data_IF_649015304432
#
_entry.id   IF_649015304432
#
_cell.length_a   1.000
_cell.length_b   1.000
_cell.length_c   1.000
_cell.angle_alpha   90.00
_cell.angle_beta   90.00
_cell.angle_gamma   90.00
#
_symmetry.space_group_name_H-M   'P 1'
#
loop_
_entity.id
_entity.type
_entity.pdbx_description
1 polymer ?
#
# COMPACT_ATOMS: atom_id res chain seq x y z
N UNK A 1 -12.96 -15.18 5.05
CA UNK A 1 -11.70 -14.78 5.53
C UNK A 1 -11.49 -13.01 4.98
N UNK A 2 -10.76 -12.70 3.73
CA UNK A 2 -10.15 -11.78 3.22
C UNK A 2 -10.69 -10.27 3.38
N UNK A 3 -12.25 -10.57 3.50
CA UNK A 3 -13.25 -9.41 4.12
C UNK A 3 -13.07 -9.25 5.31
N UNK A 4 -12.74 -10.12 6.46
CA UNK A 4 -12.19 -9.74 7.49
C UNK A 4 -11.62 -9.01 7.67
N UNK A 5 -10.48 -9.22 7.54
CA UNK A 5 -8.75 -8.34 7.31
C UNK A 5 -8.97 -7.19 6.74
N UNK A 6 -9.62 -7.27 5.45
CA UNK A 6 -9.69 -5.65 4.29
C UNK A 6 -10.92 -4.91 5.52
N UNK A 7 -11.63 -4.87 6.25
CA UNK A 7 -12.59 -4.57 6.85
C UNK A 7 -12.26 -3.75 8.12
N UNK A 8 -10.97 -4.77 8.53
CA UNK A 8 -10.23 -3.87 9.88
C UNK A 8 -9.03 -3.11 9.52
N UNK A 9 -8.65 -3.12 8.47
CA UNK A 9 -7.44 -2.31 8.17
C UNK A 9 -7.08 -1.22 8.22
N UNK A 10 -8.40 -0.20 8.20
CA UNK A 10 -8.05 1.15 9.02
C UNK A 10 -8.13 1.23 10.52
N UNK A 11 -9.27 0.13 11.22
CA UNK A 11 -9.25 0.32 12.50
C UNK A 11 -7.56 -0.52 13.53
N UNK A 12 -7.11 -1.41 12.48
CA UNK A 12 -5.34 -1.46 13.02
C UNK A 12 -4.64 -0.53 12.67
N UNK A 13 -4.02 0.10 11.26
CA UNK A 13 -3.38 0.06 11.29
C UNK A 13 -3.78 1.93 10.54
N UNK A 14 -4.58 2.42 11.22
CA UNK A 14 -4.70 3.80 11.07
C UNK A 14 -5.36 5.00 12.26
N UNK A 15 -4.69 5.55 12.62
CA UNK A 15 -5.11 6.95 13.60
C UNK A 15 -6.60 6.70 13.48
N UNK A 16 -7.70 7.76 14.57
CA UNK A 16 -8.57 7.87 14.64
C UNK A 16 -8.89 9.12 13.78
N UNK A 17 -7.75 10.12 13.28
CA UNK A 17 -7.91 10.50 11.98
C UNK A 17 -7.84 10.58 11.03
N UNK A 18 -7.76 8.87 10.76
CA UNK A 18 -7.46 7.92 9.31
C UNK A 18 -6.05 8.32 8.43
N UNK A 19 -4.96 8.22 9.26
CA UNK A 19 -3.60 8.85 8.86
C UNK A 19 -2.92 6.85 9.26
N UNK A 20 -2.76 5.92 8.09
CA UNK A 20 -1.88 4.87 8.51
C UNK A 20 -0.51 5.51 8.73
N UNK A 21 -0.39 4.18 9.79
CA UNK A 21 1.19 4.34 11.18
C UNK A 21 2.16 2.94 10.50
N UNK A 22 3.03 2.76 10.32
CA UNK A 22 4.10 1.59 9.53
C UNK A 22 3.28 -0.02 10.53
N UNK A 23 3.45 0.21 11.77
CA UNK A 23 2.80 -0.91 12.64
C UNK A 23 2.20 -0.37 14.03
N UNK A 24 1.44 -1.13 14.23
CA UNK A 24 0.47 -1.03 15.70
C UNK A 24 1.35 -1.79 16.61
N UNK A 25 1.67 -1.45 17.88
CA UNK A 25 1.79 -2.10 19.10
C UNK A 25 0.71 -3.19 19.37
N UNK A 26 -0.23 -2.59 19.38
CA UNK A 26 -1.42 -3.26 19.95
C UNK A 26 -2.77 -3.58 18.87
N UNK A 27 -2.46 -5.13 17.96
CA UNK A 27 -3.27 -5.39 17.30
C UNK A 27 -4.96 -5.33 17.39
N UNK A 28 -5.47 -5.56 18.75
CA UNK A 28 -6.86 -5.53 19.12
C UNK A 28 -7.15 -3.93 18.96
N UNK A 29 -6.55 -2.86 19.42
CA UNK A 29 -6.49 -1.31 19.69
C UNK A 29 -6.21 -0.97 18.26
N UNK A 30 -7.02 0.35 17.87
CA UNK A 30 -6.67 1.44 17.34
C UNK A 30 -5.62 2.06 17.76
N UNK A 31 -4.44 2.11 17.09
CA UNK A 31 -3.25 3.18 17.11
C UNK A 31 -3.34 4.49 17.36
N UNK A 32 -2.95 4.83 18.40
CA UNK A 32 -2.86 6.60 18.61
C UNK A 32 -1.54 6.94 18.48
N UNK A 33 -0.40 6.02 18.12
CA UNK A 33 1.11 6.82 17.65
C UNK A 33 1.63 5.88 17.38
N UNK A 34 2.42 5.98 16.52
CA UNK A 34 3.23 5.10 15.56
C UNK A 34 4.63 5.58 14.51
N UNK A 35 5.24 4.69 14.12
CA UNK A 35 6.10 5.16 13.00
C UNK A 35 5.53 5.63 11.50
N UNK A 36 5.38 6.75 10.81
CA UNK A 36 5.39 7.25 9.57
C UNK A 36 6.28 6.69 8.99
N UNK A 37 5.63 5.64 8.00
CA UNK A 37 6.40 5.14 6.50
C UNK A 37 5.04 5.17 5.47
N UNK A 38 5.69 4.95 3.94
CA UNK A 38 4.78 4.82 2.68
C UNK A 38 4.12 3.74 1.99
N UNK A 39 4.43 2.74 3.12
CA UNK A 39 3.87 1.08 2.84
C UNK A 39 2.53 1.14 2.84
N UNK A 40 1.34 1.83 3.32
CA UNK A 40 -0.01 1.95 3.08
C UNK A 40 -0.27 1.98 1.55
N UNK A 41 0.50 2.45 0.75
CA UNK A 41 0.42 2.58 -0.48
C UNK A 41 0.37 1.40 -1.90
N UNK A 42 0.60 0.43 -0.76
CA UNK A 42 0.54 -1.24 -1.04
C UNK A 42 -1.16 -1.43 -0.99
N UNK A 43 -2.02 -1.29 -0.48
CA UNK A 43 -3.43 -0.96 -0.49
C UNK A 43 -3.66 -0.44 -1.39
N UNK A 44 -3.17 0.80 -2.17
CA UNK A 44 -3.81 1.08 -3.31
C UNK A 44 -2.86 0.22 -4.53
N UNK A 45 -1.70 -0.27 -4.42
CA UNK A 45 -1.22 -1.03 -5.54
C UNK A 45 -1.81 -2.13 -6.17
N UNK A 46 -2.61 -3.03 -5.44
CA UNK A 46 -3.43 -4.00 -5.01
C UNK A 46 -4.56 -3.96 -5.24
N UNK A 47 -5.34 -3.16 -5.52
CA UNK A 47 -6.49 -2.25 -5.41
C UNK A 47 -7.43 -2.81 -4.20
N UNK A 48 -7.02 -2.33 -3.32
CA UNK A 48 -7.90 -2.61 -1.98
C UNK A 48 -8.28 -1.19 -1.95
N UNK A 49 -7.62 -0.27 -1.56
CA UNK A 49 -8.08 0.96 -1.65
C UNK A 49 -7.89 2.26 -3.40
N UNK A 50 -8.93 3.07 -2.72
CA UNK A 50 -8.78 3.93 -4.08
C UNK A 50 -7.42 5.16 -3.75
N UNK A 51 -6.86 5.36 -5.12
CA UNK A 51 -5.73 6.08 -5.26
C UNK A 51 -6.30 7.19 -5.02
N UNK A 52 -7.29 7.51 -4.67
CA UNK A 52 -7.74 8.98 -4.20
C UNK A 52 -8.59 9.09 -2.74
N UNK A 53 -8.87 7.78 -1.72
CA UNK A 53 -8.88 7.83 -0.55
C UNK A 53 -8.12 8.85 -0.40
N UNK A 54 -9.14 9.30 0.68
CA UNK A 54 -8.79 10.75 1.47
C UNK A 54 -7.49 9.92 2.63
N UNK A 55 -7.86 9.13 2.82
CA UNK A 55 -6.73 8.46 4.71
C UNK A 55 -5.49 8.21 3.65
N UNK A 56 -5.58 7.78 2.37
CA UNK A 56 -4.14 7.48 1.21
C UNK A 56 -3.62 9.13 1.40
N UNK A 57 -4.72 10.13 0.76
CA UNK A 57 -4.27 11.68 0.73
C UNK A 57 -3.49 12.30 1.72
N UNK A 58 -4.27 11.89 3.08
CA UNK A 58 -3.95 12.16 4.38
C UNK A 58 -2.63 11.95 4.95
N UNK A 59 -2.08 10.35 4.72
CA UNK A 59 -1.26 9.69 5.01
C UNK A 59 0.27 10.05 4.10
N UNK A 60 -0.05 10.26 2.97
CA UNK A 60 0.79 10.89 1.82
C UNK A 60 1.74 12.67 2.85
N UNK A 61 0.39 13.21 2.92
CA UNK A 61 1.15 14.58 3.72
C UNK A 61 2.09 14.21 4.84
N UNK A 62 1.75 13.32 5.42
CA UNK A 62 3.13 13.21 6.97
C UNK A 62 4.04 12.35 6.46
N UNK A 63 3.70 11.41 5.22
CA UNK A 63 5.17 10.89 4.66
C UNK A 63 6.03 11.91 3.83
N UNK A 64 5.45 12.35 2.92
CA UNK A 64 5.94 13.65 2.25
C UNK A 64 7.12 14.92 3.20
N UNK A 65 5.89 15.35 4.37
CA UNK A 65 6.66 16.34 4.91
C UNK A 65 7.61 15.79 6.05
N UNK A 66 7.64 14.23 6.46
CA UNK A 66 8.66 13.63 7.04
C UNK A 66 10.16 12.93 6.33
N UNK A 67 9.57 12.18 5.28
CA UNK A 67 10.16 11.02 4.69
C UNK A 67 11.05 11.56 3.56
N UNK A 68 10.53 12.78 2.75
CA UNK A 68 10.89 13.05 1.74
C UNK A 68 12.17 13.98 1.54
N UNK A 69 12.78 13.53 0.43
CA UNK A 69 13.76 15.01 0.35
C UNK A 69 13.96 14.96 -1.23
N UNK A 70 14.73 16.11 -1.71
CA UNK A 70 14.55 16.92 -2.97
C UNK A 70 16.27 17.07 -3.02
N UNK A 71 16.77 16.15 -3.85
CA UNK A 71 18.05 15.79 -4.49
C UNK A 71 18.20 16.67 -5.69
N UNK A 72 19.63 16.81 -6.01
CA UNK A 72 19.69 17.28 -7.65
C UNK A 72 19.09 16.60 -8.90
N UNK A 73 18.57 15.23 -8.76
CA UNK A 73 17.95 14.50 -9.68
C UNK A 73 16.44 14.53 -9.78
N UNK A 74 15.94 15.09 -7.88
CA UNK A 74 14.73 14.56 -7.86
C UNK A 74 14.16 14.35 -6.43
N UNK A 75 13.36 13.87 -5.94
CA UNK A 75 12.67 13.64 -4.75
C UNK A 75 13.16 11.95 -4.62
N UNK A 76 13.13 11.81 -3.51
CA UNK A 76 12.87 10.43 -3.27
C UNK A 76 12.82 10.09 -1.68
N UNK A 77 12.27 8.77 -0.84
CA UNK A 77 11.93 8.88 0.24
C UNK A 77 12.93 8.04 0.86
N UNK A 78 12.76 8.35 2.47
CA UNK A 78 13.30 7.07 3.25
C UNK A 78 12.16 6.36 4.13
N UNK A 79 12.43 4.91 4.14
CA UNK A 79 11.64 4.19 4.60
C UNK A 79 10.46 4.26 5.76
N UNK A 80 11.05 5.30 6.55
CA UNK A 80 9.96 5.13 7.96
C UNK A 80 10.89 6.51 9.14
N UNK A 81 10.07 7.26 9.43
CA UNK A 81 10.54 7.96 10.88
C UNK A 81 11.35 7.28 11.77
N UNK A 82 12.56 7.02 12.01
CA UNK A 82 13.63 6.68 12.84
C UNK A 82 14.65 5.44 12.43
N UNK A 83 14.00 5.73 11.05
CA UNK A 83 15.21 4.56 10.24
C UNK A 83 16.60 4.35 10.82
N UNK A 84 17.06 3.77 11.05
CA UNK A 84 18.64 3.69 11.82
C UNK A 84 19.38 2.90 10.68
N UNK A 85 19.24 2.08 9.54
CA UNK A 85 19.66 1.12 8.72
C UNK A 85 20.19 1.81 7.44
N UNK A 86 21.57 2.45 7.83
CA UNK A 86 22.31 2.99 6.72
C UNK A 86 23.68 3.76 7.10
N UNK A 87 24.87 4.55 7.27
CA UNK A 87 25.57 4.81 7.23
C UNK A 87 25.71 6.19 8.26
N UNK A 88 26.87 6.19 8.89
CA UNK A 88 26.50 7.17 9.67
C UNK A 88 26.34 8.52 9.01
N UNK A 89 26.45 10.11 9.88
CA UNK A 89 26.46 11.01 9.33
C UNK A 89 27.66 11.94 8.81
N UNK A 90 28.74 10.64 9.05
CA UNK A 90 30.19 11.17 8.85
C UNK A 90 31.02 10.50 7.92
N UNK A 91 29.71 9.55 7.11
CA UNK A 91 29.82 8.36 5.93
C UNK A 91 30.83 7.47 6.75
N UNK A 92 30.49 6.90 7.62
CA UNK A 92 31.26 5.48 8.17
C UNK A 92 29.82 4.17 8.19
N UNK A 93 30.49 2.95 7.60
CA UNK A 93 29.60 2.29 7.67
C UNK A 93 28.83 1.74 7.96
N UNK A 94 27.46 1.48 7.79
CA UNK A 94 26.85 1.09 9.15
C UNK A 94 26.96 -0.31 10.04
N UNK A 95 26.90 -0.19 11.02
CA UNK A 95 28.06 -1.23 12.25
C UNK A 95 26.47 -1.98 13.04
N UNK A 96 25.29 -1.70 12.76
CA UNK A 96 23.98 -1.86 13.52
C UNK A 96 23.34 -0.73 13.88
N UNK A 97 24.07 0.40 14.07
CA UNK A 97 23.37 1.57 14.14
C UNK A 97 23.81 2.74 13.35
N UNK A 98 23.13 3.80 12.74
CA UNK A 98 23.25 4.32 12.27
C UNK A 98 22.25 5.60 11.26
N UNK A 99 21.92 6.12 10.05
CA UNK A 99 21.06 7.04 9.61
C UNK A 99 20.49 6.28 8.41
N UNK A 100 19.02 5.85 8.35
CA UNK A 100 18.70 5.52 7.29
C UNK A 100 18.33 6.43 5.92
N UNK A 101 18.77 6.14 4.88
CA UNK A 101 19.00 6.58 3.97
C UNK A 101 17.75 7.04 2.72
N UNK A 102 17.82 7.30 1.65
CA UNK A 102 17.11 7.62 0.50
C UNK A 102 16.69 6.21 0.29
N UNK A 103 16.08 5.31 -0.65
CA UNK A 103 15.59 4.25 -1.21
C UNK A 103 14.77 4.57 -2.65
N UNK A 104 15.67 4.63 -3.97
CA UNK A 104 15.02 5.02 -5.10
C UNK A 104 14.04 3.60 -5.56
N UNK A 105 13.95 2.80 -5.05
CA UNK A 105 12.41 1.80 -4.99
C UNK A 105 11.16 2.95 -4.53
N UNK A 106 11.44 3.55 -3.64
CA UNK A 106 10.31 4.40 -2.88
C UNK A 106 10.13 5.49 -3.81
N UNK A 107 10.58 6.35 -4.50
CA UNK A 107 10.41 6.80 -5.51
C UNK A 107 9.50 6.27 -6.14
N UNK A 108 9.71 4.88 -6.81
CA UNK A 108 9.28 4.18 -7.90
C UNK A 108 7.88 3.71 -7.89
N UNK A 109 7.40 3.18 -6.33
CA UNK A 109 6.29 2.99 -6.30
C UNK A 109 5.28 4.71 -5.71
N UNK A 110 5.73 5.89 -5.15
CA UNK A 110 5.69 6.93 -5.50
C UNK A 110 5.06 7.26 -6.97
N UNK A 111 5.72 6.93 -7.71
CA UNK A 111 5.39 6.99 -9.48
C UNK A 111 3.99 6.73 -9.75
N UNK A 112 4.27 5.24 -9.23
CA UNK A 112 3.17 4.34 -9.50
C UNK A 112 1.59 5.10 -8.88
N UNK A 113 1.68 5.43 -7.62
CA UNK A 113 0.54 5.98 -7.74
C UNK A 113 0.15 7.46 -8.15
N UNK A 114 1.06 8.25 -8.34
CA UNK A 114 1.03 9.40 -9.23
C UNK A 114 0.67 9.25 -10.88
N UNK A 115 0.59 8.06 -10.94
CA UNK A 115 0.25 7.50 -12.04
C UNK A 115 -1.56 6.83 -12.21
N UNK A 116 -1.49 6.04 -10.71
CA UNK A 116 -2.49 5.88 -10.51
C UNK A 116 -4.07 7.21 -10.06
N UNK A 117 -3.41 8.24 -9.68
CA UNK A 117 -4.13 9.13 -9.38
C UNK A 117 -4.39 9.86 -11.05
N UNK A 118 -4.34 9.44 -12.46
CA UNK A 118 -3.97 10.28 -13.70
C UNK A 118 -3.03 11.75 -13.58
N UNK A 119 -1.60 11.52 -12.77
CA UNK A 119 -1.11 12.60 -13.09
C UNK A 119 0.23 12.21 -13.32
N UNK A 120 0.91 13.16 -14.40
CA UNK A 120 2.29 12.77 -15.01
C UNK A 120 3.52 12.12 -14.42
N UNK A 121 3.92 11.02 -14.78
CA UNK A 121 4.68 10.07 -13.94
C UNK A 121 5.87 9.89 -14.51
N UNK A 122 6.73 10.85 -15.99
CA UNK A 122 7.41 10.48 -16.74
C UNK A 122 8.81 11.63 -16.46
N UNK A 123 8.49 12.21 -15.09
CA UNK A 123 9.50 13.49 -14.74
C UNK A 123 10.07 12.28 -13.48
N UNK A 124 8.87 11.65 -12.83
CA UNK A 124 9.85 10.75 -11.65
C UNK A 124 9.92 9.49 -12.08
N UNK A 125 10.17 8.60 -13.59
CA UNK A 125 10.76 7.78 -14.11
C UNK A 125 11.81 8.58 -13.89
N UNK A 126 12.34 9.81 -14.97
CA UNK A 126 13.72 10.16 -14.83
C UNK A 126 14.51 10.47 -13.76
N UNK A 127 13.86 10.72 -12.30
CA UNK A 127 14.57 11.29 -11.28
C UNK A 127 14.82 9.65 -11.01
N UNK A 128 14.60 8.76 -11.20
CA UNK A 128 14.50 7.21 -10.56
C UNK A 128 15.83 6.96 -11.58
N UNK A 129 15.50 7.11 -12.91
CA UNK A 129 17.20 7.14 -13.68
C UNK A 129 18.29 7.51 -13.35
N UNK A 130 18.33 9.31 -12.85
CA UNK A 130 19.08 10.29 -12.31
C UNK A 130 20.05 9.33 -11.15
N UNK A 131 19.67 8.41 -10.27
CA UNK A 131 19.72 7.76 -8.97
C UNK A 131 21.12 6.48 -9.56
N UNK A 132 20.49 6.19 -11.08
CA UNK A 132 21.48 5.35 -11.68
C UNK A 132 23.16 5.84 -11.72
N UNK A 133 24.41 4.79 -11.75
CA UNK A 133 25.62 5.22 -11.84
C UNK A 133 25.97 5.06 -13.76
N UNK A 134 27.21 5.13 -13.67
CA UNK A 134 27.38 5.07 -14.77
C UNK A 134 27.30 3.54 -15.69
N UNK A 135 27.07 2.76 -14.46
CA UNK A 135 27.02 1.20 -14.69
C UNK A 135 25.55 1.06 -14.91
N UNK A 136 24.67 2.18 -14.89
CA UNK A 136 23.19 1.70 -14.98
C UNK A 136 22.51 0.89 -13.54
N UNK A 137 22.91 1.05 -12.64
CA UNK A 137 22.57 0.31 -11.28
C UNK A 137 22.10 1.00 -10.44
N UNK A 138 20.68 0.57 -9.90
CA UNK A 138 19.60 1.16 -9.12
C UNK A 138 20.30 0.38 -7.82
N UNK A 139 20.75 1.51 -6.86
CA UNK A 139 21.01 0.83 -5.26
C UNK A 139 19.67 0.50 -4.69
N UNK A 140 20.21 0.20 -3.29
CA UNK A 140 19.10 -0.20 -2.48
C UNK A 140 18.75 0.97 -2.14
N UNK A 141 19.78 2.17 -1.64
CA UNK A 141 19.77 3.69 -0.76
C UNK A 141 21.09 4.48 -1.98
N UNK A 142 20.76 5.71 -1.44
CA UNK A 142 21.49 6.91 -2.37
C UNK A 142 21.65 7.63 -0.88
N UNK A 143 23.40 8.14 -1.04
CA UNK A 143 23.82 9.13 -0.05
C UNK A 143 22.87 10.59 -0.26
N UNK A 144 22.55 10.67 1.36
CA UNK A 144 21.64 11.72 1.04
C UNK A 144 21.98 13.28 1.52
N UNK A 145 23.78 13.10 2.60
CA UNK A 145 24.17 14.52 2.74
C UNK A 145 24.92 15.16 2.21
N UNK A 146 25.71 16.01 2.43
CA UNK A 146 26.89 16.27 1.33
C UNK A 146 28.08 15.47 1.21
N UNK A 147 28.55 15.55 0.06
CA UNK A 147 29.16 14.96 -0.83
C UNK A 147 30.41 15.16 0.29
N UNK A 148 31.20 14.04 0.30
CA UNK A 148 31.89 12.91 0.89
C UNK A 148 32.96 12.11 0.48
N UNK A 149 34.02 13.37 -0.79
CA UNK A 149 34.76 12.45 -2.04
C UNK A 149 36.18 11.37 -0.81
N UNK A 150 36.29 11.64 0.10
CA UNK A 150 37.37 10.75 0.53
C UNK A 150 37.05 9.31 1.34
N UNK A 151 35.27 9.32 0.88
CA UNK A 151 34.44 8.26 1.69
C UNK A 151 33.81 7.27 0.22
N UNK A 152 34.10 8.32 -0.94
CA UNK A 152 33.17 8.17 -1.97
C UNK A 152 31.61 8.41 -2.70
N UNK A 153 31.48 8.79 -1.46
CA UNK A 153 29.74 9.31 -0.84
C UNK A 153 29.16 10.59 -1.64
N UNK A 154 28.73 10.53 -2.38
CA UNK A 154 28.19 11.88 -3.29
C UNK A 154 26.72 11.78 -3.66
N UNK A 155 25.89 13.22 -3.28
CA UNK A 155 24.47 13.37 -2.75
C UNK A 155 23.84 12.96 -4.38
N UNK A 156 23.06 11.59 -3.88
CA UNK A 156 22.45 10.87 -4.58
C UNK A 156 22.67 9.91 -5.82
N UNK A 157 23.86 9.50 -4.92
CA UNK A 157 24.80 8.55 -5.48
C UNK A 157 24.28 7.56 -4.72
N UNK A 158 24.82 5.61 -5.09
CA UNK A 158 25.16 5.04 -3.67
C UNK A 158 25.64 5.11 -2.94
N UNK A 159 25.51 4.38 -1.99
CA UNK A 159 26.07 4.85 -0.73
C UNK A 159 26.86 4.17 0.19
N UNK A 160 26.80 2.77 -0.73
CA UNK A 160 27.49 1.77 0.03
C UNK A 160 27.11 0.24 0.12
N UNK A 161 25.12 0.55 0.08
CA UNK A 161 24.63 -0.48 0.31
C UNK A 161 24.05 -1.11 -0.72
N UNK A 162 23.55 -2.78 -1.24
CA UNK A 162 23.47 -3.32 -2.25
C UNK A 162 23.53 -2.27 -3.44
N UNK A 163 24.35 -2.68 -4.58
CA UNK A 163 23.67 -2.43 -5.40
C UNK A 163 24.50 -3.07 -6.51
N UNK A 164 23.64 -4.02 -7.62
CA UNK A 164 22.11 -3.54 -8.05
C UNK A 164 21.55 -3.89 -7.06
N UNK A 165 19.92 -3.47 -6.47
CA UNK A 165 19.36 -3.76 -5.65
C UNK A 165 18.38 -4.69 -7.00
N UNK A 166 18.36 -5.86 -6.68
CA UNK A 166 17.24 -6.54 -7.76
C UNK A 166 15.81 -6.01 -7.78
N UNK A 167 15.42 -5.28 -6.38
CA UNK A 167 13.97 -5.09 -6.46
C UNK A 167 13.91 -3.96 -6.63
N UNK A 168 14.16 -2.91 -6.73
CA UNK A 168 14.61 -1.28 -7.55
C UNK A 168 14.85 -1.27 -8.75
N UNK A 169 15.37 -2.70 -9.38
CA UNK A 169 15.49 -2.94 -10.54
C UNK A 169 14.05 -3.09 -11.35
N UNK A 170 13.66 -3.97 -10.80
CA UNK A 170 12.04 -4.93 -10.72
C UNK A 170 10.99 -4.08 -10.51
N UNK A 171 10.78 -2.96 -9.90
CA UNK A 171 9.85 -1.51 -9.71
C UNK A 171 10.41 -0.90 -11.05
N UNK A 172 11.77 -0.29 -11.53
CA UNK A 172 11.47 0.03 -12.55
C UNK A 172 11.30 -0.44 -13.81
N UNK A 173 11.57 -1.51 -13.96
CA UNK A 173 10.83 -2.52 -15.29
C UNK A 173 9.26 -2.31 -15.20
N UNK A 174 9.05 -2.71 -14.04
CA UNK A 174 7.37 -2.35 -13.87
C UNK A 174 6.42 -1.09 -14.27
N UNK A 175 7.75 -0.26 -13.37
CA UNK A 175 7.29 1.07 -14.11
C UNK A 175 7.19 1.56 -15.60
N UNK A 176 7.97 1.05 -16.13
CA UNK A 176 8.19 0.89 -17.94
C UNK A 176 6.88 0.20 -18.49
N UNK A 177 6.58 -0.64 -17.98
CA UNK A 177 5.71 -1.90 -18.52
C UNK A 177 4.41 -1.01 -18.33
N UNK A 178 4.03 -0.14 -16.81
CA UNK A 178 2.86 0.28 -17.00
C UNK A 178 2.73 1.56 -17.96
N UNK A 179 4.02 2.80 -17.76
CA UNK A 179 3.49 3.79 -18.96
C UNK A 179 2.97 3.03 -20.19
N UNK A 180 3.98 1.65 -20.94
CA UNK A 180 4.09 1.79 -22.07
C UNK A 180 2.67 0.97 -22.39
N UNK A 181 1.83 0.49 -21.15
CA UNK A 181 0.53 -0.50 -20.95
C UNK A 181 -0.61 0.62 -20.89
N UNK A 182 -0.52 1.97 -20.63
CA UNK A 182 -1.19 3.06 -20.07
C UNK A 182 -1.75 1.97 -19.15
N UNK A 183 -1.37 1.05 -18.06
CA UNK A 183 -1.93 0.45 -17.10
C UNK A 183 -1.12 0.00 -15.87
N UNK A 184 -1.94 -1.51 -15.10
CA UNK A 184 -1.12 -1.30 -14.34
C UNK A 184 -1.39 -3.08 -14.10
N UNK A 185 -0.02 -3.59 -14.51
CA UNK A 185 0.15 -5.32 -14.78
C UNK A 185 0.27 -6.16 -14.25
N UNK A 186 0.51 -5.52 -12.80
CA UNK A 186 0.88 -5.96 -11.18
C UNK A 186 -0.46 -6.05 -10.61
N UNK A 187 -1.47 -5.03 -11.25
CA UNK A 187 -2.38 -5.16 -10.19
C UNK A 187 -3.11 -6.39 -10.04
N UNK A 188 -3.59 -6.60 -8.63
CA UNK A 188 -4.63 -7.87 -8.23
C UNK A 188 -6.07 -7.68 -8.70
N UNK A 189 -6.24 -7.93 -10.13
CA UNK A 189 -7.84 -7.68 -10.91
C UNK A 189 -9.10 -8.20 -10.02
N UNK A 190 -8.99 -9.22 -9.31
CA UNK A 190 -10.02 -9.96 -8.62
C UNK A 190 -10.58 -8.82 -7.35
N UNK A 191 -9.10 -8.67 -6.41
CA UNK A 191 -8.85 -7.26 -5.08
C UNK A 191 -9.89 -5.91 -5.43
N UNK A 192 -9.28 -5.50 -6.59
CA UNK A 192 -9.69 -4.97 -7.17
C UNK A 192 -10.95 -4.43 -7.73
N UNK A 193 -11.46 -5.05 -8.44
CA UNK A 193 -12.96 -5.51 -9.29
C UNK A 193 -13.76 -5.51 -7.44
N UNK A 194 -13.62 -5.99 -5.91
CA UNK A 194 -13.91 -5.99 -5.36
C UNK A 194 -14.08 -4.92 -4.47
N UNK A 195 -13.12 -4.35 -4.32
CA UNK A 195 -12.63 -3.21 -3.23
C UNK A 195 -13.48 -1.88 -3.96
N UNK A 196 -13.03 -2.12 -4.70
CA UNK A 196 -12.61 -0.19 -5.50
C UNK A 196 -13.39 0.03 -6.51
N UNK A 197 -13.99 -1.20 -7.56
CA UNK A 197 -14.77 -0.83 -8.36
C UNK A 197 -16.01 -1.23 -8.70
N UNK A 198 -16.80 -2.14 -7.55
CA UNK A 198 -17.79 -2.28 -7.02
C UNK A 198 -18.12 -1.70 -5.92
N UNK A 199 -18.94 -0.46 -5.64
CA UNK A 199 -19.99 0.27 -4.41
C UNK A 199 -20.02 -1.21 -3.58
N UNK A 200 -19.60 -0.77 -2.15
CA UNK A 200 -20.00 -2.19 -1.14
C UNK A 200 -21.18 -2.08 -1.36
N UNK A 201 -21.31 -3.52 -1.42
CA UNK A 201 -22.69 -4.14 -1.40
C UNK A 201 -23.18 -4.34 0.06
N UNK A 202 -23.95 -3.85 0.23
CA UNK A 202 -24.75 -4.24 1.84
C UNK A 202 -24.95 -5.71 1.13
N UNK A 203 -24.91 -6.27 2.66
CA UNK A 203 -25.40 -7.83 2.77
C UNK A 203 -26.80 -7.51 2.90
N UNK A 204 -27.49 -7.39 2.01
CA UNK A 204 -28.70 -7.71 1.69
C UNK A 204 -29.44 -8.97 2.83
N UNK A 205 -29.53 -8.90 4.22
CA UNK A 205 -29.83 -10.13 4.74
C UNK A 205 -31.73 -10.01 5.14
N UNK A 206 -32.57 -10.90 4.09
CA UNK A 206 -34.18 -10.98 4.47
C UNK A 206 -34.11 -11.72 5.50
N UNK A 207 -35.11 -11.18 6.40
CA UNK A 207 -35.23 -11.88 7.76
C UNK A 207 -36.93 -11.85 7.21
N UNK A 208 -37.37 -13.31 7.73
CA UNK A 208 -38.89 -13.78 7.74
C UNK A 208 -38.92 -14.19 9.10
N UNK A 209 -40.17 -13.01 9.51
CA UNK A 209 -40.53 -13.44 11.09
C UNK A 209 -41.68 -14.83 10.62
N UNK A 210 -41.25 -15.69 11.04
CA UNK A 210 -42.25 -17.39 11.20
C UNK A 210 -43.53 -17.32 12.59
N UNK A 211 -44.66 -17.26 12.46
CA UNK A 211 -45.08 -17.16 13.65
C UNK A 211 -45.17 -18.84 14.73
N UNK A 212 -43.92 -18.95 14.70
CA UNK A 212 -43.52 -20.46 14.95
C UNK A 212 -44.54 -21.08 16.27
N UNK A 213 -45.01 -20.32 17.55
CA UNK A 213 -45.34 -20.27 18.55
C UNK A 213 -46.86 -21.11 17.95
N UNK A 214 -47.72 -20.63 16.61
CA UNK A 214 -48.50 -21.51 16.05
C UNK A 214 -48.90 -22.53 15.42
N UNK A 215 -47.70 -23.32 15.49
CA UNK A 215 -47.20 -24.45 14.76
C UNK A 215 -47.00 -25.43 15.88
N UNK A 216 -47.56 -26.77 15.62
CA UNK A 216 -47.44 -27.55 16.61
C UNK A 216 -45.89 -28.12 16.23
N UNK A 217 -45.69 -29.23 17.23
CA UNK A 217 -44.84 -30.13 16.83
C UNK A 217 -44.34 -31.03 15.77
N UNK A 218 -43.75 -31.14 15.18
CA UNK A 218 -42.90 -32.03 13.72
C UNK A 218 -44.07 -31.06 12.20
N UNK A 219 -44.38 -30.25 12.48
CA UNK A 219 -44.84 -29.53 11.33
C UNK A 219 -43.15 -28.97 10.71
N UNK A 220 -43.59 -28.73 9.49
CA UNK A 220 -42.91 -28.23 8.34
C UNK A 220 -43.11 -27.00 7.57
N UNK A 221 -42.08 -26.03 8.01
CA UNK A 221 -41.99 -24.96 7.70
C UNK A 221 -41.37 -24.81 5.90
N UNK A 222 -41.77 -24.47 5.07
CA UNK A 222 -41.17 -24.57 3.79
C UNK A 222 -41.26 -23.36 2.49
N UNK A 223 -40.16 -22.77 2.24
CA UNK A 223 -40.37 -21.53 1.49
C UNK A 223 -39.06 -21.58 0.14
N UNK A 224 -39.60 -20.38 -1.15
CA UNK A 224 -38.71 -20.63 -2.00
C UNK A 224 -38.05 -18.92 -2.12
N UNK A 225 -37.01 -18.34 -2.16
CA UNK A 225 -36.34 -17.06 -2.89
C UNK A 225 -36.48 -17.05 -4.03
N UNK A 226 -37.03 -15.76 -4.53
CA UNK A 226 -37.46 -15.82 -5.84
C UNK A 226 -36.32 -14.04 -5.71
N UNK A 227 -35.01 -14.18 -6.83
CA UNK A 227 -34.81 -12.76 -6.97
C UNK A 227 -35.34 -12.01 -8.16
N UNK A 228 -34.98 -10.81 -8.15
CA UNK A 228 -35.84 -10.44 -9.39
C UNK A 228 -34.94 -10.51 -10.68
N UNK A 229 -33.55 -10.88 -11.02
CA UNK A 229 -32.15 -11.04 -11.76
C UNK A 229 -32.46 -12.38 -12.10
N UNK A 230 -33.31 -13.69 -11.58
CA UNK A 230 -32.99 -14.85 -11.99
C UNK A 230 -34.14 -15.78 -10.69
N UNK A 231 -33.95 -16.88 -11.04
CA UNK A 231 -34.55 -17.94 -10.17
C UNK A 231 -33.02 -18.94 -9.71
N UNK A 232 -32.76 -18.64 -8.62
CA UNK A 232 -31.15 -19.81 -7.83
C UNK A 232 -32.39 -20.16 -6.95
N UNK A 233 -32.79 -21.68 -6.32
CA UNK A 233 -33.46 -21.94 -5.37
C UNK A 233 -33.56 -23.33 -5.08
N UNK A 234 -32.81 -23.66 -3.97
CA UNK A 234 -32.91 -24.84 -3.67
C UNK A 234 -34.07 -24.59 -2.49
N UNK A 235 -35.52 -25.60 -2.34
CA UNK A 235 -36.43 -25.27 -1.59
C UNK A 235 -36.10 -25.34 0.03
N UNK A 236 -35.96 -24.73 0.62
CA UNK A 236 -35.77 -24.88 2.66
C UNK A 236 -36.99 -25.48 3.03
N UNK A 237 -36.08 -26.05 4.24
CA UNK A 237 -37.20 -26.44 4.65
C UNK A 237 -36.82 -26.94 6.40
N UNK A 238 -37.54 -26.21 7.16
CA UNK A 238 -37.30 -26.48 8.84
C UNK A 238 -38.40 -27.25 9.23
N UNK A 239 -38.12 -27.93 10.17
CA UNK A 239 -38.97 -29.48 11.09
C UNK A 239 -39.19 -28.28 12.60
N UNK A 240 -40.02 -28.35 13.05
CA UNK A 240 -40.19 -27.51 14.32
C UNK A 240 -40.01 -28.74 15.02
N UNK A 241 -39.10 -28.65 15.57
CA UNK A 241 -38.97 -29.80 17.21
C UNK A 241 -39.50 -29.51 18.56
#
# INVERSE_FOLDING_TARGET
MADYWNDRVETWCSTAAGQYLRLAGDPDRRPTEGAVAPEFLELVRYGLRRPKDDRILKSLESVDARLKKTLPGGPSWRRYVGDRYGEHDDGSPWDGDGTGRLWPVLTAERVRHFFSMGLPAAELVRTMESFAGPGLMLSEQIWDGPDLPARGLYTGRANGSAAPLGWAHAEYLQLLAMVALAGFPDIVLPARRRYTEVPPQEPASWVADVPTHRLAPGATFAWTAHYGTGWEGINYSVTIV
#
